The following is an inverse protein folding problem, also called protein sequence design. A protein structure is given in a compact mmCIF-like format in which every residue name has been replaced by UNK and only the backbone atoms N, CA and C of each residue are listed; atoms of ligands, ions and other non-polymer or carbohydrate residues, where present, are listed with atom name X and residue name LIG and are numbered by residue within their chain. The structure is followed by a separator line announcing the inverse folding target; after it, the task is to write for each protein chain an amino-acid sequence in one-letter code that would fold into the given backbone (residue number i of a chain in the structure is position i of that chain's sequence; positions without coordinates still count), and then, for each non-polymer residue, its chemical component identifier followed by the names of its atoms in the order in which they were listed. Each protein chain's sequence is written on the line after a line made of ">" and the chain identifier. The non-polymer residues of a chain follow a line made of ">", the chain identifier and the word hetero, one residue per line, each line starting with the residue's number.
data_IF_106074188834
#
_entry.id   IF_106074188834
#
_cell.length_a   1.000
_cell.length_b   1.000
_cell.length_c   1.000
_cell.angle_alpha   90.00
_cell.angle_beta   90.00
_cell.angle_gamma   90.00
#
_symmetry.space_group_name_H-M   'P 1'
#
loop_
_entity.id
_entity.type
_entity.pdbx_description
1 polymer ?
#
# COMPACT_ATOMS: atom_id res chain seq x y z
N UNK A 1 2.72 -14.01 6.76
CA UNK A 1 3.04 -14.15 5.02
C UNK A 1 3.01 -12.27 4.23
N UNK A 2 3.41 -12.35 3.46
CA UNK A 2 3.73 -10.66 2.41
C UNK A 2 2.82 -11.55 0.93
N UNK A 3 1.94 -11.01 0.47
CA UNK A 3 1.79 -11.05 -0.87
C UNK A 3 2.52 -9.93 -1.68
N UNK A 4 3.14 -9.68 -2.48
CA UNK A 4 3.64 -8.93 -4.21
C UNK A 4 3.16 -9.30 -5.30
N UNK A 5 2.24 -8.10 -5.37
CA UNK A 5 2.01 -8.07 -7.38
C UNK A 5 2.71 -7.09 -7.91
N UNK A 6 3.11 -7.54 -9.05
CA UNK A 6 3.56 -6.71 -10.26
C UNK A 6 2.80 -6.78 -10.88
N UNK A 7 2.09 -5.75 -11.43
CA UNK A 7 1.60 -5.54 -12.83
C UNK A 7 2.17 -4.79 -13.56
N UNK A 8 2.77 -5.66 -14.45
CA UNK A 8 3.30 -4.90 -15.69
C UNK A 8 1.96 -4.98 -17.11
N UNK A 9 2.46 -3.40 -17.57
CA UNK A 9 1.37 -2.72 -18.53
C UNK A 9 2.29 -2.59 -19.99
N UNK A 10 1.73 -2.22 -21.07
CA UNK A 10 2.57 -2.22 -21.90
C UNK A 10 2.68 -0.69 -22.17
N UNK A 11 3.73 0.04 -22.63
CA UNK A 11 4.42 1.08 -22.40
C UNK A 11 2.91 2.01 -22.83
N UNK A 12 2.26 1.95 -23.79
CA UNK A 12 1.16 2.66 -25.05
C UNK A 12 -0.12 3.04 -23.56
N UNK A 13 0.06 2.27 -22.16
CA UNK A 13 -1.13 1.92 -21.40
C UNK A 13 -0.44 3.54 -20.36
N UNK A 14 -0.81 4.42 -20.30
CA UNK A 14 -0.56 5.27 -19.13
C UNK A 14 -1.33 4.88 -18.08
N UNK A 15 0.06 4.51 -16.71
CA UNK A 15 -0.59 4.02 -15.31
C UNK A 15 -1.10 4.90 -15.20
N UNK A 16 -1.33 5.76 -14.76
CA UNK A 16 -2.14 7.03 -13.94
C UNK A 16 -3.77 7.31 -14.69
N UNK A 17 -4.33 6.78 -15.30
CA UNK A 17 -5.77 6.46 -16.01
C UNK A 17 -6.33 5.44 -16.82
N UNK A 18 -7.49 5.34 -16.89
CA UNK A 18 -7.78 4.38 -17.73
C UNK A 18 -8.49 2.93 -16.95
N UNK A 19 -8.78 3.01 -15.80
CA UNK A 19 -8.78 2.40 -14.75
C UNK A 19 -7.93 0.66 -14.62
N UNK A 20 -6.76 1.30 -14.31
CA UNK A 20 -5.89 0.21 -14.06
C UNK A 20 -5.73 0.08 -12.71
N UNK A 21 -6.51 0.11 -11.89
CA UNK A 21 -6.35 0.89 -10.56
C UNK A 21 -6.02 -0.73 -9.16
N UNK A 22 -5.29 -0.06 -8.83
CA UNK A 22 -4.95 -1.67 -8.20
C UNK A 22 -5.07 -2.59 -7.35
N UNK A 23 -6.11 -1.62 -6.72
CA UNK A 23 -7.23 -2.73 -5.79
C UNK A 23 -7.72 -3.76 -6.45
N UNK A 24 -8.35 -3.53 -7.89
CA UNK A 24 -8.96 -4.80 -8.78
C UNK A 24 -8.09 -5.66 -9.27
N UNK A 25 -6.84 -5.53 -9.31
CA UNK A 25 -5.97 -6.66 -9.45
C UNK A 25 -5.68 -7.86 -8.11
N UNK A 26 -5.69 -6.79 -6.98
CA UNK A 26 -5.32 -7.19 -5.97
C UNK A 26 -6.54 -7.92 -4.67
N UNK A 27 -8.05 -7.61 -4.48
CA UNK A 27 -9.23 -7.75 -4.20
C UNK A 27 -9.45 -9.45 -4.59
N UNK A 28 -9.23 -9.94 -6.14
CA UNK A 28 -9.76 -11.43 -6.64
C UNK A 28 -8.59 -12.12 -5.72
N UNK A 29 -6.97 -11.74 -5.75
CA UNK A 29 -5.90 -12.54 -5.34
C UNK A 29 -6.04 -12.58 -3.74
N UNK A 30 -6.28 -11.54 -3.04
CA UNK A 30 -6.31 -11.99 -1.50
C UNK A 30 -7.82 -12.63 -0.89
N UNK A 31 -8.50 -12.85 -1.81
CA UNK A 31 -9.59 -13.83 -1.68
C UNK A 31 -9.18 -15.25 -2.16
N UNK A 32 -8.80 -15.48 -3.07
CA UNK A 32 -7.95 -16.48 -3.28
C UNK A 32 -6.98 -17.29 -2.74
N UNK A 33 -6.12 -16.44 -1.93
CA UNK A 33 -5.60 -16.99 -1.63
C UNK A 33 -5.21 -16.75 0.20
N UNK A 34 -6.76 -16.67 0.78
CA UNK A 34 -7.19 -16.15 2.05
C UNK A 34 -6.43 -14.73 2.69
N UNK A 35 -6.79 -13.82 2.88
CA UNK A 35 -6.64 -12.76 3.29
C UNK A 35 -5.68 -12.77 4.60
N UNK A 36 -6.54 -14.01 5.44
CA UNK A 36 -5.70 -13.75 7.18
C UNK A 36 -5.05 -14.71 7.01
N UNK A 37 -4.04 -15.12 5.64
CA UNK A 37 -2.87 -15.17 6.16
C UNK A 37 -1.66 -14.48 5.95
N UNK A 38 -1.64 -13.49 4.89
CA UNK A 38 -1.27 -12.26 5.19
C UNK A 38 -1.36 -11.31 6.23
N UNK A 39 -0.30 -10.75 6.38
CA UNK A 39 -0.05 -9.71 7.22
C UNK A 39 0.34 -8.45 6.50
N UNK A 40 1.14 -8.87 5.36
CA UNK A 40 1.26 -8.01 4.62
C UNK A 40 0.57 -8.12 2.69
N UNK A 41 0.30 -7.01 2.20
CA UNK A 41 0.01 -6.72 0.78
C UNK A 41 0.67 -5.84 0.19
N UNK A 42 1.13 -6.08 -1.06
CA UNK A 42 1.46 -5.07 -1.64
C UNK A 42 1.50 -5.10 -3.29
N UNK A 43 0.86 -4.19 -3.36
CA UNK A 43 1.06 -4.09 -5.21
C UNK A 43 1.67 -2.71 -6.37
N UNK A 44 1.89 -2.85 -7.03
CA UNK A 44 2.57 -2.26 -8.33
C UNK A 44 2.29 -2.12 -9.37
N UNK A 45 1.90 -1.28 -10.13
CA UNK A 45 1.69 -0.91 -11.67
C UNK A 45 3.15 -0.16 -12.26
N UNK A 46 3.92 -0.84 -13.14
CA UNK A 46 4.53 -0.80 -14.48
C UNK A 46 4.62 -1.10 -15.70
N UNK A 47 5.13 -0.13 -16.61
CA UNK A 47 5.54 -0.80 -17.68
C UNK A 47 6.40 -1.47 -17.47
N UNK A 48 6.24 -3.16 -18.04
CA UNK A 48 6.84 -4.21 -18.17
C UNK A 48 6.14 -5.27 -19.01
N UNK A 49 6.48 -6.34 -19.90
CA UNK A 49 6.39 -7.41 -20.35
C UNK A 49 5.16 -8.26 -20.10
N UNK A 50 5.50 -8.32 -18.71
CA UNK A 50 5.11 -9.32 -17.74
C UNK A 50 4.31 -9.02 -16.67
N UNK A 51 3.85 -9.73 -15.51
CA UNK A 51 3.01 -9.05 -14.55
C UNK A 51 3.61 -10.43 -13.38
N UNK A 52 3.90 -10.30 -12.27
CA UNK A 52 4.30 -11.38 -11.60
C UNK A 52 4.03 -11.19 -10.25
N UNK A 53 3.53 -12.65 -9.31
CA UNK A 53 3.23 -12.49 -8.05
C UNK A 53 4.32 -13.02 -7.01
N UNK A 54 4.46 -12.87 -6.33
CA UNK A 54 5.51 -13.52 -5.24
C UNK A 54 4.88 -13.73 -3.53
N UNK A 55 4.77 -14.54 -2.97
CA UNK A 55 4.44 -15.18 -1.62
C UNK A 55 5.60 -15.29 -1.11
N UNK A 56 6.16 -14.83 0.19
CA UNK A 56 6.99 -15.05 1.12
C UNK A 56 6.88 -15.00 2.61
N UNK A 57 7.72 -14.34 3.34
CA UNK A 57 7.61 -14.28 5.03
C UNK A 57 7.29 -12.72 5.07
N UNK A 58 6.43 -12.34 5.74
CA UNK A 58 6.55 -10.74 6.24
C UNK A 58 7.73 -10.60 6.63
N UNK A 59 8.22 -9.27 6.35
CA UNK A 59 9.30 -8.55 7.20
C UNK A 59 8.89 -7.76 8.48
N UNK A 60 8.50 -7.58 9.35
CA UNK A 60 8.22 -6.66 10.41
C UNK A 60 9.17 -5.36 9.89
N UNK A 61 8.00 -4.26 10.20
CA UNK A 61 8.91 -2.51 9.54
C UNK A 61 10.25 -2.53 10.70
N UNK A 62 11.39 -2.21 10.29
CA UNK A 62 12.21 -2.01 10.89
C UNK A 62 12.00 -0.66 12.00
N UNK A 63 12.31 -1.00 13.54
CA UNK A 63 11.67 -0.36 14.63
C UNK A 63 13.04 1.06 14.65
N UNK A 64 14.22 0.96 14.04
CA UNK A 64 14.82 2.06 14.08
C UNK A 64 14.65 2.51 12.74
N UNK A 65 13.84 2.49 11.60
CA UNK A 65 13.57 3.77 10.94
C UNK A 65 12.69 4.29 11.39
N UNK A 66 12.22 5.88 11.30
CA UNK A 66 12.12 6.64 11.50
C UNK A 66 10.20 6.54 11.05
N UNK A 67 9.68 6.08 11.93
CA UNK A 67 8.29 6.48 11.29
C UNK A 67 7.64 7.49 10.85
N UNK A 68 7.17 7.76 9.59
CA UNK A 68 6.74 8.68 8.68
C UNK A 68 5.32 8.92 9.39
N UNK A 69 5.30 9.92 10.21
CA UNK A 69 3.70 10.00 11.02
C UNK A 69 2.60 10.56 9.88
N UNK A 70 1.31 9.33 10.18
CA UNK A 70 0.35 9.41 9.19
C UNK A 70 -0.10 10.55 8.79
N UNK A 71 -0.42 10.75 7.45
CA UNK A 71 -1.05 11.83 6.52
C UNK A 71 -2.60 11.44 7.72
N UNK A 72 -2.80 10.80 7.37
CA UNK A 72 -4.19 10.81 8.13
C UNK A 72 -4.09 9.83 9.14
N UNK A 73 -5.31 9.72 10.53
CA UNK A 73 -5.76 8.56 11.21
C UNK A 73 -7.53 9.20 11.70
N UNK A 74 -7.97 7.74 11.26
CA UNK A 74 -9.37 7.66 11.64
C UNK A 74 -9.92 6.56 12.34
N UNK A 75 -10.50 6.78 13.42
CA UNK A 75 -10.88 5.86 14.85
C UNK A 75 -12.54 6.17 14.29
N UNK A 76 -12.92 4.57 14.33
CA UNK A 76 -14.41 4.63 13.74
C UNK A 76 -15.13 3.00 14.41
N UNK A 77 -16.05 3.20 14.83
CA UNK A 77 -16.64 2.43 15.12
C UNK A 77 -18.11 2.23 14.33
N UNK A 78 -18.39 2.64 13.15
CA UNK A 78 -19.14 2.07 12.17
C UNK A 78 -18.98 0.65 11.48
N UNK A 79 -20.34 0.89 10.77
CA UNK A 79 -19.54 -0.36 9.52
C UNK A 79 -19.13 -0.18 8.69
N UNK A 80 -18.18 -0.82 8.01
CA UNK A 80 -17.42 -0.18 6.67
C UNK A 80 -18.20 -0.17 5.68
N UNK A 81 -19.38 -0.87 5.52
CA UNK A 81 -20.40 -1.13 4.71
C UNK A 81 -20.95 0.30 4.81
N UNK A 82 -20.92 1.12 5.77
CA UNK A 82 -22.12 2.30 6.01
C UNK A 82 -21.66 3.83 5.35
N UNK A 83 -22.68 4.57 4.89
CA UNK A 83 -22.17 5.83 4.69
C UNK A 83 -21.23 6.40 5.68
N UNK A 84 -21.99 6.27 6.65
CA UNK A 84 -21.37 7.64 8.00
C UNK A 84 -19.66 6.74 7.54
N UNK A 85 -18.98 5.56 7.70
CA UNK A 85 -18.23 5.22 7.56
C UNK A 85 -17.11 5.89 6.55
N UNK A 86 -17.40 5.96 5.01
CA UNK A 86 -16.96 6.66 4.15
C UNK A 86 -17.00 8.05 4.23
N UNK A 87 -17.80 8.68 4.87
CA UNK A 87 -17.86 10.21 5.48
C UNK A 87 -16.89 10.40 6.70
N UNK A 88 -16.22 9.66 7.59
CA UNK A 88 -15.77 9.64 8.70
C UNK A 88 -14.34 9.58 8.42
N UNK A 89 -14.38 9.07 7.07
CA UNK A 89 -12.70 9.64 6.64
C UNK A 89 -12.94 10.22 5.31
N UNK A 90 -13.33 10.53 4.58
CA UNK A 90 -13.46 11.76 3.79
C UNK A 90 -13.47 12.96 4.38
N UNK A 91 -14.09 13.25 5.61
CA UNK A 91 -14.17 14.63 6.37
C UNK A 91 -12.39 14.47 6.97
N UNK A 92 -11.86 13.46 8.00
CA UNK A 92 -10.65 13.49 7.93
C UNK A 92 -9.82 14.00 7.33
N UNK A 93 -9.68 13.24 6.10
CA UNK A 93 -9.03 13.72 4.84
C UNK A 93 -9.55 15.73 4.48
N UNK A 94 -10.27 16.10 4.51
CA UNK A 94 -10.49 17.30 4.58
C UNK A 94 -10.04 18.15 5.74
N UNK A 95 -9.74 17.80 6.99
CA UNK A 95 -9.52 18.50 7.71
C UNK A 95 -7.67 18.02 8.09
N UNK A 96 -6.94 16.80 7.68
CA UNK A 96 -5.44 17.02 6.99
C UNK A 96 -4.78 18.21 6.32
N UNK A 97 -6.01 18.83 5.81
CA UNK A 97 -6.09 19.82 4.53
C UNK A 97 -4.85 19.44 3.46
N UNK A 98 -4.53 17.97 2.76
CA UNK A 98 -3.11 17.77 1.73
C UNK A 98 -3.61 19.35 1.08
N UNK A 99 -1.84 19.38 0.83
CA UNK A 99 -1.58 20.08 0.03
C UNK A 99 -2.03 19.58 -2.02
N UNK A 100 -2.74 20.41 -2.37
CA UNK A 100 -3.15 19.99 -3.66
C UNK A 100 -2.04 19.00 -4.30
N UNK A 101 -2.65 18.00 -4.49
CA UNK A 101 -1.33 16.86 -5.37
C UNK A 101 -1.06 17.41 -6.63
N UNK A 102 0.31 17.78 -7.06
CA UNK A 102 0.73 17.95 -8.63
C UNK A 102 -0.39 16.64 -9.41
N UNK A 103 -0.64 16.63 -10.31
CA UNK A 103 -1.12 16.30 -11.18
C UNK A 103 0.12 14.62 -11.56
N UNK A 104 -0.29 13.50 -11.01
CA UNK A 104 1.32 12.68 -10.91
C UNK A 104 0.82 10.92 -10.69
N UNK A 105 1.46 10.36 -10.72
CA UNK A 105 1.67 8.74 -9.78
C UNK A 105 1.72 8.68 -8.63
N UNK A 106 0.77 8.05 -7.53
CA UNK A 106 1.40 8.15 -6.28
C UNK A 106 1.40 6.99 -5.59
N UNK A 107 1.86 6.78 -4.29
CA UNK A 107 2.24 5.88 -3.70
C UNK A 107 0.90 5.84 -2.33
N UNK A 108 0.69 4.79 -2.40
CA UNK A 108 -0.10 4.79 -1.45
C UNK A 108 -0.11 3.85 -0.06
N UNK A 109 0.04 4.11 1.24
CA UNK A 109 0.11 2.81 2.15
C UNK A 109 -0.93 3.16 2.75
N UNK A 110 -2.20 2.27 2.73
CA UNK A 110 -2.86 2.02 3.96
C UNK A 110 -2.92 0.66 5.22
N UNK A 111 -2.92 1.11 6.44
CA UNK A 111 -2.65 0.25 7.67
C UNK A 111 -4.15 0.05 8.26
N UNK A 112 -4.75 -0.89 8.33
CA UNK A 112 -6.35 -1.41 9.12
C UNK A 112 -5.91 -1.45 11.02
N UNK A 113 -6.14 -1.05 11.62
CA UNK A 113 -5.80 -1.58 12.96
C UNK A 113 -7.51 -2.62 13.57
N UNK A 114 -7.06 -4.04 13.42
CA UNK A 114 -8.71 -4.05 13.34
C UNK A 114 -8.81 -5.35 15.15
N UNK A 115 -10.22 -5.31 15.18
CA UNK A 115 -10.20 -6.32 16.07
C UNK A 115 -9.97 -8.38 14.98
N UNK A 116 -10.23 -9.45 16.02
CA UNK A 116 -9.61 -10.41 15.84
C UNK A 116 -10.36 -11.39 14.72
N UNK A 117 -11.79 -10.84 14.62
CA UNK A 117 -12.74 -11.00 13.62
C UNK A 117 -13.26 -10.09 12.72
N UNK A 118 -12.50 -9.29 12.45
CA UNK A 118 -12.87 -8.55 11.28
C UNK A 118 -11.92 -8.68 9.95
N UNK A 119 -12.11 -9.15 8.80
CA UNK A 119 -11.64 -9.37 7.67
C UNK A 119 -10.75 -7.98 7.20
N UNK A 120 -9.65 -7.20 7.02
CA UNK A 120 -9.23 -6.08 6.75
C UNK A 120 -9.22 -5.91 4.88
N UNK A 121 -9.17 -7.27 3.95
CA UNK A 121 -9.45 -7.22 2.43
C UNK A 121 -10.89 -6.68 2.21
N UNK A 122 -12.03 -6.32 3.32
CA UNK A 122 -12.85 -6.22 3.08
C UNK A 122 -13.25 -4.26 3.14
N UNK A 123 -12.16 -3.84 3.55
CA UNK A 123 -12.48 -2.48 4.36
C UNK A 123 -11.23 -1.73 3.20
N UNK A 124 -10.56 -1.81 2.41
CA UNK A 124 -9.22 -1.62 1.69
C UNK A 124 -10.43 -0.70 0.76
N UNK A 125 -11.35 -1.71 -0.67
CA UNK A 125 -12.20 -0.85 -1.49
C UNK A 125 -12.86 0.42 -1.06
N UNK A 126 -13.67 0.26 -0.07
CA UNK A 126 -14.57 1.42 0.49
C UNK A 126 -13.33 2.20 1.18
N UNK A 127 -12.48 2.16 1.67
CA UNK A 127 -11.50 2.40 2.18
C UNK A 127 -10.79 3.72 1.22
N UNK A 128 -10.19 3.43 0.12
CA UNK A 128 -10.02 4.14 -1.67
C UNK A 128 -11.01 4.86 -1.82
N UNK A 129 -11.97 4.47 -1.98
CA UNK A 129 -13.04 5.23 -2.00
C UNK A 129 -13.57 6.17 -1.24
N UNK A 130 -12.75 6.07 -0.31
CA UNK A 130 -13.15 7.62 0.48
C UNK A 130 -12.24 9.05 0.61
N UNK A 131 -10.92 8.52 -0.11
CA UNK A 131 -10.09 9.39 0.14
C UNK A 131 -9.89 10.27 -1.36
N UNK A 132 -11.13 10.90 -1.78
CA UNK A 132 -11.12 11.66 -3.03
C UNK A 132 -10.68 12.96 -2.29
N UNK A 133 -11.08 13.41 -1.13
CA UNK A 133 -9.94 14.79 -1.37
C UNK A 133 -8.16 14.47 -1.36
N UNK A 134 -8.04 13.28 -0.58
CA UNK A 134 -6.35 13.37 -1.19
C UNK A 134 -6.03 13.06 -2.15
N UNK A 135 -6.89 11.94 -3.29
CA UNK A 135 -6.36 11.08 -4.54
C UNK A 135 -6.81 12.34 -5.86
N UNK A 136 -7.87 13.35 -5.16
CA UNK A 136 -8.78 14.00 -6.55
C UNK A 136 -10.08 13.25 -6.55
N UNK A 137 -11.12 14.59 -7.14
CA UNK A 137 -12.14 14.08 -7.60
C UNK A 137 -12.36 14.76 -8.99
N UNK A 138 -12.32 13.88 -9.95
CA UNK A 138 -13.20 14.03 -11.06
C UNK A 138 -14.25 15.09 -11.11
N UNK A 139 -15.53 14.42 -10.67
CA UNK A 139 -16.91 14.78 -10.35
C UNK A 139 -17.22 15.05 -8.87
N UNK A 140 -17.48 16.31 -8.64
CA UNK A 140 -17.83 16.37 -7.28
C UNK A 140 -19.16 16.10 -6.96
N UNK A 141 -19.82 15.34 -8.03
CA UNK A 141 -20.81 14.96 -7.21
C UNK A 141 -21.42 13.34 -7.23
N UNK A 142 -20.09 13.23 -7.22
CA UNK A 142 -19.79 11.44 -6.91
C UNK A 142 -18.19 11.69 -5.92
N UNK A 143 -18.53 12.21 -4.72
CA UNK A 143 -17.10 12.07 -4.17
C UNK A 143 -16.71 10.89 -3.55
N UNK A 144 -16.91 10.00 -3.67
CA UNK A 144 -16.77 8.71 -3.47
C UNK A 144 -16.05 7.86 -4.67
N UNK A 145 -15.75 8.40 -5.85
CA UNK A 145 -15.32 7.76 -7.40
C UNK A 145 -13.59 8.58 -7.42
N UNK A 146 -12.82 8.58 -6.72
CA UNK A 146 -11.61 8.96 -6.58
C UNK A 146 -10.85 8.70 -7.46
N UNK A 147 -9.60 9.66 -8.36
CA UNK A 147 -8.66 9.62 -8.82
C UNK A 147 -7.71 8.12 -8.68
N UNK A 148 -8.23 7.35 -7.90
CA UNK A 148 -7.25 6.13 -7.46
C UNK A 148 -6.41 5.48 -8.60
N UNK A 149 -7.13 5.63 -10.02
CA UNK A 149 -6.15 5.44 -11.05
C UNK A 149 -4.35 5.58 -11.10
N UNK A 150 -4.54 6.91 -10.49
CA UNK A 150 -3.16 7.31 -9.96
C UNK A 150 -2.44 6.46 -9.07
N UNK A 151 -2.67 5.90 -8.07
CA UNK A 151 -2.46 4.82 -7.18
C UNK A 151 -1.40 3.95 -7.96
N UNK A 152 -0.14 3.87 -8.51
CA UNK A 152 1.25 3.10 -9.06
C UNK A 152 1.89 2.27 -7.99
N UNK A 153 1.92 2.46 -6.45
CA UNK A 153 1.93 1.54 -5.47
C UNK A 153 1.39 1.04 -4.65
N UNK A 154 1.27 0.12 -4.26
CA UNK A 154 -0.05 0.17 -3.04
C UNK A 154 0.46 -0.79 -1.71
N UNK A 155 0.43 -0.83 -0.60
CA UNK A 155 0.81 -1.84 0.34
C UNK A 155 -0.27 -1.66 1.89
N UNK A 156 -0.72 -2.37 2.36
CA UNK A 156 -1.13 -2.42 3.66
C UNK A 156 0.30 -2.99 4.04
N UNK A 157 1.16 -2.18 4.90
CA UNK A 157 2.26 -3.21 5.19
C UNK A 157 2.27 -4.21 6.96
N UNK A 158 1.06 -3.69 7.44
CA UNK A 158 1.38 -4.37 8.68
C UNK A 158 -0.73 -4.26 9.41
N UNK A 159 -1.33 -5.19 8.98
CA UNK A 159 -2.49 -4.52 9.97
C UNK A 159 -2.06 -5.63 10.71
N UNK A 160 -1.27 -5.45 11.53
CA UNK A 160 -1.13 -6.00 12.93
C UNK A 160 -2.15 -6.20 14.04
N UNK A 161 -2.35 -7.93 13.84
CA UNK A 161 -3.43 -8.44 14.94
C UNK A 161 -3.49 -7.86 16.41
N UNK A 162 -4.33 -6.98 16.58
CA UNK A 162 -4.15 -6.13 18.08
C UNK A 162 -3.67 -7.54 18.59
N UNK A 163 -2.72 -7.43 19.55
CA UNK A 163 -1.95 -8.40 20.57
C UNK A 163 -2.47 -8.29 21.89
N UNK A 164 -3.17 -7.02 22.41
CA UNK A 164 -4.00 -7.21 23.32
C UNK A 164 -5.23 -6.70 23.36
N UNK A 165 -6.02 -7.95 23.87
CA UNK A 165 -7.61 -7.46 23.39
C UNK A 165 -8.11 -6.17 24.55
N UNK A 166 -7.51 -5.46 25.00
CA UNK A 166 -8.11 -4.25 25.96
C UNK A 166 -8.29 -3.09 25.39
N UNK A 167 -7.27 -2.85 24.43
CA UNK A 167 -7.23 -1.55 23.77
C UNK A 167 -6.97 -1.28 22.16
N UNK A 168 -7.70 -1.65 21.20
CA UNK A 168 -7.77 -2.38 19.69
C UNK A 168 -9.58 -1.05 19.49
N UNK A 169 -9.67 -0.29 19.73
CA UNK A 169 -10.71 0.79 18.77
C UNK A 169 -10.05 1.29 17.93
N UNK A 170 -10.46 0.28 16.52
CA UNK A 170 -10.81 0.39 15.51
C UNK A 170 -10.42 1.68 14.71
N UNK A 171 -9.08 1.66 14.21
CA UNK A 171 -8.39 2.26 13.33
C UNK A 171 -8.62 2.18 11.66
N UNK A 172 -8.41 3.15 11.03
CA UNK A 172 -7.84 3.22 9.67
C UNK A 172 -6.50 4.72 9.22
N UNK A 173 -5.98 3.68 9.50
CA UNK A 173 -4.55 4.54 9.32
C UNK A 173 -3.67 4.79 8.05
N UNK A 174 -3.71 6.16 7.37
CA UNK A 174 -3.25 6.06 6.03
C UNK A 174 -2.45 7.04 5.78
N UNK A 175 -1.06 6.59 5.79
CA UNK A 175 0.13 6.84 5.24
C UNK A 175 0.34 7.17 3.40
N UNK A 176 0.31 8.45 3.61
CA UNK A 176 0.19 9.00 1.82
C UNK A 176 1.89 9.30 1.86
N UNK A 177 2.91 8.52 1.26
CA UNK A 177 4.27 8.87 0.71
C UNK A 177 4.76 9.47 -0.26
N UNK A 178 4.82 10.89 -0.34
CA UNK A 178 5.37 11.35 -1.49
C UNK A 178 7.08 10.60 -1.76
N UNK A 179 7.39 9.72 -2.67
CA UNK A 179 8.92 9.68 -2.23
C UNK A 179 9.37 8.39 -2.70
N UNK A 180 9.63 8.11 -4.25
CA UNK A 180 10.39 6.77 -4.95
C UNK A 180 11.33 5.83 -3.97
N UNK A 181 11.30 4.92 -2.92
CA UNK A 181 12.24 3.81 -2.42
C UNK A 181 11.82 2.96 -3.24
N UNK A 182 12.70 2.47 -4.40
CA UNK A 182 12.53 1.23 -5.32
C UNK A 182 12.85 -0.29 -4.21
N UNK A 183 12.03 -0.80 -4.50
CA UNK A 183 12.26 -2.54 -3.86
C UNK A 183 13.60 -2.68 -4.69
N UNK A 184 14.76 -3.24 -4.48
CA UNK A 184 15.67 -3.82 -5.32
C UNK A 184 14.98 -5.16 -6.22
N UNK A 185 15.71 -5.49 -7.56
CA UNK A 185 14.78 -6.54 -8.11
C UNK A 185 15.79 -7.69 -7.40
N UNK A 186 14.74 -8.80 -7.43
CA UNK A 186 15.08 -10.16 -6.66
C UNK A 186 16.51 -10.35 -8.03
N UNK A 187 17.91 -10.59 -7.10
CA UNK A 187 18.95 -10.91 -8.07
C UNK A 187 19.07 -12.64 -8.16
N UNK A 188 18.50 -12.21 -9.51
CA UNK A 188 19.01 -13.44 -10.19
C UNK A 188 20.53 -13.30 -10.97
N UNK A 189 21.27 -14.11 -9.97
CA UNK A 189 22.48 -15.02 -9.69
C UNK A 189 23.22 -15.24 -8.95
N UNK A 190 22.67 -16.23 -8.00
CA UNK A 190 23.68 -17.04 -8.04
C UNK A 190 23.94 -18.02 -8.46
N UNK A 191 25.52 -17.56 -9.04
CA UNK A 191 26.40 -18.59 -9.96
C UNK A 191 27.96 -18.58 -9.07
N UNK A 192 27.89 -19.32 -7.61
CA UNK A 192 29.20 -19.24 -7.18
C UNK A 192 30.14 -18.83 -7.60
N UNK A 193 31.36 -18.26 -7.04
CA UNK A 193 32.60 -18.66 -7.47
C UNK A 193 33.34 -18.34 -6.12
N UNK A 194 34.40 -19.59 -5.58
CA UNK A 194 34.91 -19.34 -4.07
C UNK A 194 36.34 -18.63 -4.53
N UNK A 195 36.26 -17.46 -3.38
CA UNK A 195 37.95 -16.57 -3.05
C UNK A 195 38.82 -17.84 -3.32
N UNK A 196 40.10 -17.15 -3.59
CA UNK A 196 40.97 -17.38 -2.55
C UNK A 196 41.76 -15.88 -2.08
N UNK A 197 42.24 -16.08 -0.86
CA UNK A 197 42.75 -15.12 -0.27
C UNK A 197 44.30 -14.59 -1.05
N UNK A 198 44.48 -13.45 -0.96
CA UNK A 198 45.99 -12.49 -0.92
C UNK A 198 46.30 -11.43 -0.31
N UNK A 199 46.19 -10.42 0.38
CA UNK A 199 48.00 -10.11 0.50
C UNK A 199 47.71 -8.63 0.02
N UNK A 200 47.36 -7.67 0.91
CA UNK A 200 48.37 -5.97 1.04
C UNK A 200 49.04 -5.60 0.12
N UNK A 201 48.76 -4.81 -0.02
CA UNK A 201 50.64 -3.46 0.01
C UNK A 201 49.55 -1.94 -0.53
N UNK A 202 49.79 -1.29 0.92
CA UNK A 202 50.15 0.39 1.01
C UNK A 202 50.90 0.79 0.00
N UNK A 203 50.55 1.99 -0.63
CA UNK A 203 51.66 2.83 -0.87
C UNK A 203 50.97 4.53 -0.74
N UNK A 204 52.14 5.37 -0.21
CA UNK A 204 52.32 6.34 0.05
C UNK A 204 52.67 6.98 -1.43
N UNK A 205 52.17 8.19 -1.92
CA UNK A 205 53.16 9.13 -2.25
C UNK A 205 52.69 10.58 -2.13
#
# INVERSE_FOLDING_TARGET
>A
MALALDVGLADRIVLTRGSHDLDNYLFPLTRTFRASRFDAVLARKRHAASSTIAIGPAMPADPDRAEVPPLLSVLTSVSATSAEWKEAIHQACRAAKPEPDPDGPLQLKLCFRLSAGRNWSTLWKPAIDALGPLLGMPDPGRPYRPNDDRIVDLADPDHSRAGDPTRAERGAVCTGQRGVTAVPPADEDSAGELLPEEARLVRDE
#
